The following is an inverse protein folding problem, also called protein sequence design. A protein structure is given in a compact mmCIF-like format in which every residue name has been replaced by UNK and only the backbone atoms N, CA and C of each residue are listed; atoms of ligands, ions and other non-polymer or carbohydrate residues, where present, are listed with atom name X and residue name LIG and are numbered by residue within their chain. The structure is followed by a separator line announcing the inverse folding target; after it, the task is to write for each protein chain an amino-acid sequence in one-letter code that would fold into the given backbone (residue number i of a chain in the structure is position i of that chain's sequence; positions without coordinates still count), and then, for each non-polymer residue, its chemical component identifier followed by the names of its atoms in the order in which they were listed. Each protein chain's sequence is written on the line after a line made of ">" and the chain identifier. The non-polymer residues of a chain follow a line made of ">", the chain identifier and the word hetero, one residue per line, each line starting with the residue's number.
data_IF_702509396862
#
_entry.id   IF_702509396862
#
_cell.length_a   1.000
_cell.length_b   1.000
_cell.length_c   1.000
_cell.angle_alpha   90.00
_cell.angle_beta   90.00
_cell.angle_gamma   90.00
#
_symmetry.space_group_name_H-M   'P 1'
#
loop_
_entity.id
_entity.type
_entity.pdbx_description
1 polymer ?
#
# COMPACT_ATOMS: atom_id res chain seq x y z
N UNK A 1 7.79 -17.36 -10.39
CA UNK A 1 6.92 -18.41 -10.67
C UNK A 1 5.95 -18.51 -9.52
N UNK A 2 6.36 -18.17 -7.78
CA UNK A 2 4.80 -19.40 -6.67
C UNK A 2 3.87 -18.22 -7.21
N UNK A 3 4.35 -16.90 -7.48
CA UNK A 3 2.71 -16.03 -7.56
C UNK A 3 1.63 -16.57 -8.12
N UNK A 4 2.35 -17.25 -9.41
CA UNK A 4 1.52 -17.83 -10.52
C UNK A 4 0.44 -18.81 -10.08
N UNK A 5 1.70 -19.77 -9.37
CA UNK A 5 1.14 -21.38 -8.76
C UNK A 5 0.53 -21.29 -8.25
N UNK A 6 0.61 -20.18 -6.77
CA UNK A 6 -0.26 -19.36 -6.08
C UNK A 6 -2.13 -19.38 -6.40
N UNK A 7 -1.99 -18.14 -7.22
CA UNK A 7 -2.83 -18.02 -8.16
C UNK A 7 -3.61 -18.75 -8.78
N UNK A 8 -3.30 -19.89 -9.60
CA UNK A 8 -3.54 -20.85 -9.94
C UNK A 8 -4.51 -22.06 -9.42
N UNK A 9 -3.47 -22.36 -8.18
CA UNK A 9 -4.18 -23.17 -7.19
C UNK A 9 -5.79 -22.39 -6.28
N UNK A 10 -5.98 -20.86 -6.97
CA UNK A 10 -7.28 -19.86 -6.23
C UNK A 10 -6.91 -19.66 -5.12
N UNK A 11 -5.71 -18.86 -4.97
CA UNK A 11 -5.71 -17.93 -3.90
C UNK A 11 -6.54 -16.28 -4.70
N UNK A 12 -6.99 -15.81 -3.60
CA UNK A 12 -7.91 -14.70 -4.06
C UNK A 12 -7.42 -13.42 -4.13
N UNK A 13 -5.49 -13.19 -3.44
CA UNK A 13 -5.13 -11.83 -3.23
C UNK A 13 -3.40 -12.23 -3.26
N UNK A 14 -2.65 -11.55 -3.19
CA UNK A 14 -1.09 -11.85 -2.78
C UNK A 14 -0.61 -10.31 -1.61
N UNK A 15 -0.59 -10.90 -0.71
CA UNK A 15 0.64 -9.98 0.61
C UNK A 15 1.83 -10.05 -0.06
N UNK A 16 2.39 -9.04 -0.43
CA UNK A 16 4.15 -9.17 -1.09
C UNK A 16 5.07 -8.53 0.25
N UNK A 17 5.35 -8.81 1.07
CA UNK A 17 6.16 -8.39 1.53
C UNK A 17 7.76 -8.73 1.55
N UNK A 18 8.43 -7.39 1.12
CA UNK A 18 9.83 -7.16 0.79
C UNK A 18 10.54 -7.76 1.81
N UNK A 19 11.58 -8.65 1.69
CA UNK A 19 12.44 -8.88 3.27
C UNK A 19 13.47 -7.60 3.53
N UNK A 20 13.77 -7.19 1.85
CA UNK A 20 15.10 -6.00 1.48
C UNK A 20 14.64 -4.98 2.50
N UNK A 21 13.29 -4.86 1.94
CA UNK A 21 12.85 -3.76 2.40
C UNK A 21 12.24 -3.33 3.96
N UNK A 22 11.99 -4.12 4.55
CA UNK A 22 10.87 -4.52 5.29
C UNK A 22 12.02 -3.77 6.66
N UNK A 23 11.28 -2.98 7.41
CA UNK A 23 11.87 -2.22 8.58
C UNK A 23 12.46 -0.92 8.00
N UNK A 24 13.24 -0.68 6.39
CA UNK A 24 13.92 0.18 6.57
C UNK A 24 13.59 1.75 6.28
N UNK A 25 12.32 1.56 6.06
CA UNK A 25 11.34 2.85 5.99
C UNK A 25 12.40 3.79 5.23
N UNK A 26 12.78 2.83 3.53
CA UNK A 26 12.98 3.45 2.28
C UNK A 26 12.23 3.12 1.16
N UNK A 27 11.03 2.95 1.47
CA UNK A 27 10.38 3.08 0.30
C UNK A 27 9.80 1.49 0.18
N UNK A 28 8.93 0.79 -0.40
CA UNK A 28 8.10 -0.32 -1.00
C UNK A 28 9.38 -0.61 -2.09
N UNK A 29 9.16 -2.12 -2.41
CA UNK A 29 9.78 -2.55 -3.48
C UNK A 29 9.08 -2.20 -4.69
N UNK A 30 9.40 -1.43 -5.81
CA UNK A 30 8.51 -1.17 -6.65
C UNK A 30 8.75 -2.22 -7.99
N UNK A 31 9.93 -2.68 -8.00
CA UNK A 31 10.30 -3.64 -9.10
C UNK A 31 9.54 -4.51 -8.92
N UNK A 32 10.02 -5.38 -7.35
CA UNK A 32 9.33 -6.49 -7.24
C UNK A 32 7.81 -6.79 -7.25
N UNK A 33 7.38 -5.69 -6.70
CA UNK A 33 5.66 -5.41 -6.76
C UNK A 33 5.14 -5.46 -8.11
N UNK A 34 5.55 -5.07 -9.24
CA UNK A 34 5.39 -4.26 -10.31
C UNK A 34 6.14 -6.17 -11.46
N UNK A 35 6.63 -6.75 -10.62
CA UNK A 35 7.01 -7.80 -11.61
C UNK A 35 5.70 -9.26 -11.15
N UNK A 36 5.18 -8.66 -9.75
CA UNK A 36 4.36 -9.31 -9.17
C UNK A 36 2.83 -9.50 -9.30
N UNK A 37 2.62 -7.76 -9.84
CA UNK A 37 1.73 -7.42 -10.04
C UNK A 37 1.35 -8.10 -11.48
N UNK A 38 2.06 -7.41 -12.59
CA UNK A 38 1.98 -8.11 -13.76
C UNK A 38 1.57 -9.69 -14.20
N UNK A 39 2.62 -10.24 -13.57
CA UNK A 39 2.39 -11.58 -13.63
C UNK A 39 1.02 -12.45 -13.17
N UNK A 40 0.26 -11.80 -12.19
CA UNK A 40 -0.85 -12.69 -12.06
C UNK A 40 -2.42 -11.69 -11.91
N UNK A 41 -3.03 -12.18 -12.31
CA UNK A 41 -4.48 -11.19 -12.51
C UNK A 41 -4.96 -11.56 -11.35
N UNK A 42 -4.78 -11.86 -10.39
CA UNK A 42 -5.45 -11.78 -8.60
C UNK A 42 -4.78 -10.47 -8.02
N UNK A 43 -5.79 -9.72 -7.05
CA UNK A 43 -4.89 -8.26 -6.04
C UNK A 43 -3.59 -8.62 -6.03
N UNK A 44 -2.90 -7.39 -5.78
CA UNK A 44 -1.84 -7.34 -5.16
C UNK A 44 -1.36 -6.24 -4.16
N UNK A 45 -1.09 -7.14 -2.88
CA UNK A 45 -0.57 -6.23 -1.56
C UNK A 45 0.41 -5.49 -1.68
N UNK A 46 1.07 -4.45 -1.86
CA UNK A 46 2.98 -4.66 -1.27
C UNK A 46 2.45 -4.00 0.31
N UNK A 47 3.99 -4.75 0.78
CA UNK A 47 4.07 -4.50 1.98
C UNK A 47 5.65 -4.38 2.78
N UNK A 48 5.92 -4.12 3.43
CA UNK A 48 7.47 -3.86 4.08
C UNK A 48 7.85 -2.96 3.04
N UNK A 49 8.82 -1.91 3.90
CA UNK A 49 9.62 -0.14 3.91
C UNK A 49 9.01 0.78 3.51
N UNK A 50 8.08 1.11 3.74
CA UNK A 50 6.88 2.53 3.91
C UNK A 50 7.67 3.70 4.74
N UNK A 51 7.71 4.80 4.42
CA UNK A 51 8.58 5.63 5.42
C UNK A 51 8.06 6.92 5.38
N UNK A 52 7.35 7.22 3.85
CA UNK A 52 7.07 8.38 3.52
C UNK A 52 5.44 8.09 2.72
N UNK A 53 4.65 9.26 2.80
CA UNK A 53 3.95 9.10 1.86
C UNK A 53 4.09 8.99 0.34
N UNK A 54 5.21 9.37 -0.45
CA UNK A 54 5.64 9.83 -1.68
C UNK A 54 5.60 7.69 -2.17
N UNK A 55 6.09 7.35 -1.17
CA UNK A 55 6.84 5.51 -1.29
C UNK A 55 5.16 5.16 -1.71
N UNK A 56 4.08 5.44 -1.19
CA UNK A 56 2.55 5.18 -1.48
C UNK A 56 2.53 5.59 -2.88
N UNK A 57 2.66 6.80 -3.51
CA UNK A 57 2.39 6.97 -4.56
C UNK A 57 3.22 6.15 -5.88
N UNK A 58 4.51 5.79 -5.17
CA UNK A 58 5.68 5.31 -5.89
C UNK A 58 4.83 3.70 -6.14
N UNK A 59 4.45 3.16 -5.16
CA UNK A 59 3.89 1.59 -5.27
C UNK A 59 3.01 1.49 -5.73
N UNK A 60 1.87 2.51 -5.98
CA UNK A 60 0.73 2.15 -6.60
C UNK A 60 0.92 3.09 -8.19
N UNK A 61 1.52 3.44 -8.06
CA UNK A 61 2.36 4.00 -9.60
C UNK A 61 2.97 3.27 -10.64
N UNK A 62 4.14 3.22 -10.19
CA UNK A 62 5.65 2.22 -11.14
C UNK A 62 5.09 0.61 -10.39
N UNK A 63 5.12 0.69 -8.87
CA UNK A 63 4.54 -0.69 -8.05
C UNK A 63 3.63 -1.01 -8.91
N UNK A 64 2.84 -0.60 -9.44
CA UNK A 64 1.31 -1.38 -9.68
C UNK A 64 0.77 -2.23 -8.66
N UNK A 65 0.83 -1.72 -7.35
CA UNK A 65 0.20 -2.77 -6.13
C UNK A 65 -1.43 -1.89 -6.34
N UNK A 66 -2.33 -2.96 -6.19
CA UNK A 66 -3.80 -2.83 -5.76
C UNK A 66 -4.39 -2.15 -4.37
N UNK A 67 -3.17 -2.38 -3.46
CA UNK A 67 -3.47 -1.86 -1.95
C UNK A 67 -1.74 -1.85 -1.56
N UNK A 68 -2.02 -0.81 -0.75
CA UNK A 68 -0.65 -1.20 0.41
C UNK A 68 -0.65 -1.51 2.04
N UNK A 69 0.17 -1.83 2.37
CA UNK A 69 0.01 -2.25 3.76
C UNK A 69 1.08 -1.85 4.63
N UNK A 70 1.20 -0.60 5.85
CA UNK A 70 2.19 -0.46 6.48
C UNK A 70 2.29 -0.25 8.01
N UNK A 71 2.92 -0.35 8.41
CA UNK A 71 2.90 -0.56 10.21
C UNK A 71 3.55 0.90 11.00
N UNK A 72 4.66 0.33 10.63
CA UNK A 72 5.83 1.28 11.63
C UNK A 72 5.51 2.74 10.90
N UNK A 73 5.12 3.46 9.84
CA UNK A 73 4.85 4.56 9.71
C UNK A 73 3.47 5.12 10.40
N UNK A 74 2.20 4.33 10.78
CA UNK A 74 1.22 4.69 11.82
C UNK A 74 1.23 4.42 12.85
N UNK A 75 2.57 3.19 14.00
CA UNK A 75 2.41 3.02 14.59
C UNK A 75 3.02 4.06 15.52
N UNK A 76 3.73 5.19 14.86
CA UNK A 76 4.30 5.78 16.22
C UNK A 76 3.54 7.14 15.94
N UNK A 77 2.23 7.54 15.75
CA UNK A 77 1.44 8.62 15.41
C UNK A 77 2.17 9.56 14.99
N UNK A 78 3.29 9.57 13.81
CA UNK A 78 3.76 10.68 13.00
C UNK A 78 2.13 10.97 11.90
N UNK A 79 2.28 10.46 11.67
CA UNK A 79 0.70 10.79 10.43
C UNK A 79 -0.36 9.91 10.16
N UNK A 80 -1.52 10.11 10.12
CA UNK A 80 -2.48 9.68 10.02
C UNK A 80 -3.20 8.80 8.77
N UNK A 81 -3.94 8.12 8.77
CA UNK A 81 -4.23 7.00 7.61
C UNK A 81 -5.16 8.51 6.25
N UNK A 82 -5.98 9.26 7.45
CA UNK A 82 -6.30 10.76 6.82
C UNK A 82 -5.66 11.21 5.69
N UNK A 83 -4.55 11.93 5.83
CA UNK A 83 -3.60 12.59 5.95
C UNK A 83 -2.60 12.14 4.32
N UNK A 84 -2.18 10.63 4.78
CA UNK A 84 -1.94 9.70 3.47
C UNK A 84 -2.75 9.71 2.44
N UNK A 85 -4.31 9.61 2.92
CA UNK A 85 -5.47 9.17 1.47
C UNK A 85 -5.74 10.81 0.80
N UNK A 86 -5.13 11.83 1.38
CA UNK A 86 -5.66 13.19 1.43
C UNK A 86 -4.19 13.43 0.54
N UNK A 87 -2.97 13.36 0.45
CA UNK A 87 -1.98 13.37 -0.01
C UNK A 87 -1.85 12.44 -1.44
N UNK A 88 -2.16 10.76 -2.22
CA UNK A 88 -2.71 10.05 -2.84
C UNK A 88 -3.61 10.83 -3.46
N UNK A 89 -4.78 11.35 -3.08
CA UNK A 89 -6.15 12.14 -3.74
C UNK A 89 -5.40 13.33 -4.45
N UNK A 90 -4.47 14.44 -4.22
CA UNK A 90 -4.14 15.48 -4.96
C UNK A 90 -3.05 15.31 -5.86
N UNK A 91 -2.81 14.05 -5.73
CA UNK A 91 -1.89 12.98 -6.71
C UNK A 91 -2.57 12.55 -8.12
N UNK A 92 -3.82 12.60 -7.90
CA UNK A 92 -4.60 11.83 -8.98
C UNK A 92 -5.05 9.87 -8.45
N UNK A 93 -4.52 9.49 -7.72
CA UNK A 93 -4.42 8.42 -6.98
C UNK A 93 -5.95 7.99 -6.64
N UNK A 94 -7.10 7.54 -7.44
CA UNK A 94 -7.85 7.16 -6.38
C UNK A 94 -8.09 6.29 -5.57
N UNK A 95 -8.46 7.00 -4.42
CA UNK A 95 -8.56 6.63 -3.11
C UNK A 95 -10.11 6.73 -2.48
N UNK A 96 -10.37 5.68 -1.67
CA UNK A 96 -12.01 5.81 -0.84
C UNK A 96 -11.42 6.87 -0.04
N UNK A 97 -12.50 8.36 -0.20
CA UNK A 97 -12.14 9.16 0.41
C UNK A 97 -13.26 8.99 1.99
N UNK A 98 -13.17 8.87 2.76
CA UNK A 98 -14.28 8.02 4.06
C UNK A 98 -15.71 9.77 4.47
N UNK A 99 -16.19 9.13 4.69
CA UNK A 99 -17.85 9.88 5.15
C UNK A 99 -17.16 10.95 6.08
N UNK A 100 -15.55 11.05 6.64
CA UNK A 100 -15.02 11.96 7.71
C UNK A 100 -14.69 13.49 7.25
N UNK A 101 -14.56 13.73 5.97
CA UNK A 101 -13.95 14.71 5.42
C UNK A 101 -15.51 15.32 5.20
N UNK A 102 -16.78 15.15 5.49
CA UNK A 102 -18.01 16.22 5.24
C UNK A 102 -18.23 16.60 7.10
N UNK A 103 -18.00 16.56 8.27
CA UNK A 103 -18.13 16.64 9.05
C UNK A 103 -17.36 16.75 10.28
N UNK A 104 -16.05 17.17 9.90
CA UNK A 104 -15.44 17.73 10.84
C UNK A 104 -15.29 17.26 12.36
N UNK A 105 -15.13 16.17 12.00
CA UNK A 105 -15.36 15.24 13.59
C UNK A 105 -14.05 14.51 13.32
N UNK A 106 -13.40 14.54 14.96
CA UNK A 106 -12.02 13.88 15.11
C UNK A 106 -11.93 11.97 15.40
N UNK A 107 -10.98 11.37 15.38
CA UNK A 107 -11.32 10.17 15.05
C UNK A 107 -11.77 9.50 16.25
N UNK A 108 -12.47 8.20 16.37
CA UNK A 108 -12.70 7.28 17.63
C UNK A 108 -11.33 6.93 17.85
N UNK A 109 -11.17 7.14 19.31
CA UNK A 109 -10.16 6.54 19.73
C UNK A 109 -9.81 5.10 19.49
N UNK A 110 -9.17 4.01 19.08
CA UNK A 110 -8.93 2.64 18.92
C UNK A 110 -9.05 1.88 20.38
#
# INVERSE_FOLDING_TARGET
>A
EWAREAADRGAGEILLTSIDRDGTKSGFDCELTAAVSEAVSIPVIASGGAGTFDHFVDVFTAGKADAALAASIFHYAEHAVADLKQHLHERGIPVRMGRWARTGGAEPSA
#
